data_IF_653958514682
#
_entry.id   IF_653958514682
#
_cell.length_a   1.000
_cell.length_b   1.000
_cell.length_c   1.000
_cell.angle_alpha   90.00
_cell.angle_beta   90.00
_cell.angle_gamma   90.00
#
_symmetry.space_group_name_H-M   'P 1'
#
loop_
_entity.id
_entity.type
_entity.pdbx_description
1 polymer ?
#
# COMPACT_ATOMS: atom_id res chain seq x y z
N UNK A 1 8.31 21.44 -20.26
CA UNK A 1 7.05 21.56 -19.82
C UNK A 1 7.73 20.51 -19.00
N UNK A 2 7.23 21.02 -17.46
CA UNK A 2 7.22 19.38 -16.16
C UNK A 2 5.51 19.19 -16.25
N UNK A 3 5.50 17.89 -17.00
CA UNK A 3 4.81 17.21 -16.71
C UNK A 3 4.47 16.80 -14.99
N UNK A 4 3.23 17.64 -14.43
CA UNK A 4 3.00 17.35 -13.14
C UNK A 4 2.29 15.45 -13.18
N UNK A 5 3.13 14.52 -12.52
CA UNK A 5 2.23 13.48 -12.25
C UNK A 5 1.34 13.79 -11.43
N UNK A 6 0.34 14.12 -11.45
CA UNK A 6 -0.25 13.96 -10.26
C UNK A 6 -0.97 12.65 -9.79
N UNK A 7 -0.56 12.10 -8.76
CA UNK A 7 -0.36 10.86 -8.49
C UNK A 7 -2.17 10.58 -8.16
N UNK A 8 -2.69 9.74 -8.48
CA UNK A 8 -4.54 9.36 -8.77
C UNK A 8 -4.59 9.26 -6.68
N UNK A 9 -5.78 9.77 -6.48
CA UNK A 9 -5.83 10.24 -5.11
C UNK A 9 -6.05 8.17 -4.21
N UNK A 10 -6.51 7.52 -5.26
CA UNK A 10 -6.39 6.03 -4.92
C UNK A 10 -5.38 5.59 -4.42
N UNK A 11 -4.24 5.68 -5.42
CA UNK A 11 -3.05 5.30 -4.96
C UNK A 11 -2.26 5.90 -3.67
N UNK A 12 -2.57 7.38 -3.46
CA UNK A 12 -2.07 7.89 -2.30
C UNK A 12 -2.95 6.91 -0.96
N UNK A 13 -3.75 7.07 -0.71
CA UNK A 13 -5.41 5.71 0.20
C UNK A 13 -4.28 4.73 0.23
N UNK A 14 -4.19 3.75 -0.59
CA UNK A 14 -3.34 2.57 -0.97
C UNK A 14 -1.92 2.57 -0.11
N UNK A 15 -1.47 3.76 -0.58
CA UNK A 15 -0.22 3.99 0.58
C UNK A 15 -0.27 4.46 1.71
N UNK A 16 -1.21 4.95 2.24
CA UNK A 16 -1.37 5.46 3.88
C UNK A 16 -1.52 4.36 4.57
N UNK A 17 -2.71 3.57 3.67
CA UNK A 17 -3.05 1.88 4.33
C UNK A 17 -1.83 1.02 4.56
N UNK A 18 -0.53 1.00 3.73
CA UNK A 18 0.51 0.07 3.72
C UNK A 18 1.10 0.95 5.07
N UNK A 19 1.74 2.27 5.04
CA UNK A 19 1.76 3.21 6.11
C UNK A 19 1.30 2.90 7.21
N UNK A 20 0.25 2.56 7.73
CA UNK A 20 -0.73 2.14 9.21
C UNK A 20 -0.48 1.08 9.27
N UNK A 21 -0.28 -0.32 8.36
CA UNK A 21 -0.11 -1.91 8.66
C UNK A 21 1.43 -1.88 8.71
N UNK A 22 2.42 -0.82 8.40
CA UNK A 22 3.47 -0.94 8.90
C UNK A 22 4.16 -0.96 9.78
N UNK A 23 3.44 0.39 10.80
CA UNK A 23 3.48 1.03 11.64
C UNK A 23 2.62 -0.05 12.94
N UNK A 24 1.66 -0.66 12.62
CA UNK A 24 1.36 -1.11 13.64
C UNK A 24 2.06 -2.85 13.81
N UNK A 25 3.13 -3.32 12.49
CA UNK A 25 4.10 -4.25 12.59
C UNK A 25 5.18 -4.27 13.50
N UNK A 26 5.11 -2.67 13.28
CA UNK A 26 6.76 -2.13 14.26
C UNK A 26 6.14 -1.67 15.55
N UNK A 27 5.16 -1.52 15.84
CA UNK A 27 4.49 -1.50 17.46
C UNK A 27 4.32 -2.88 18.10
N UNK A 28 3.35 -4.30 17.38
CA UNK A 28 3.88 -5.62 17.70
C UNK A 28 5.54 -5.48 17.98
N UNK A 29 6.34 -5.51 16.99
CA UNK A 29 8.11 -5.77 17.63
C UNK A 29 8.25 -5.11 18.52
N UNK A 30 7.75 -3.91 18.50
CA UNK A 30 8.70 -3.54 20.00
C UNK A 30 7.94 -3.74 21.37
N UNK A 31 6.39 -4.17 21.19
CA UNK A 31 6.08 -4.04 22.52
C UNK A 31 5.50 -5.89 22.86
N UNK A 32 6.29 -6.62 22.19
CA UNK A 32 6.03 -8.03 21.77
C UNK A 32 6.52 -9.22 23.05
N UNK A 33 5.59 -9.24 24.41
CA UNK A 33 5.98 -10.25 25.19
C UNK A 33 4.95 -11.07 24.50
N UNK A 34 4.26 -11.41 23.59
CA UNK A 34 3.40 -12.26 22.95
C UNK A 34 3.11 -12.19 21.14
N UNK A 35 3.56 -13.14 20.92
CA UNK A 35 4.02 -13.01 19.36
C UNK A 35 2.86 -13.60 18.65
N UNK A 36 1.85 -12.34 18.43
CA UNK A 36 0.36 -12.88 17.55
C UNK A 36 0.82 -12.87 16.39
N UNK A 37 0.95 -13.99 16.06
CA UNK A 37 1.05 -15.17 14.79
C UNK A 37 0.17 -14.37 13.49
N UNK A 38 -1.29 -14.63 14.06
CA UNK A 38 -2.34 -14.62 13.32
C UNK A 38 -2.71 -12.90 13.17
N UNK A 39 -1.92 -11.75 13.76
CA UNK A 39 -2.59 -10.43 13.62
C UNK A 39 -1.24 -10.19 12.52
N UNK A 40 -0.20 -10.60 12.26
CA UNK A 40 1.09 -10.59 11.79
C UNK A 40 0.95 -10.99 10.06
N UNK A 41 0.02 -12.16 9.82
CA UNK A 41 -0.62 -12.68 9.30
C UNK A 41 -1.49 -12.20 7.87
N UNK A 42 -2.15 -11.51 9.19
CA UNK A 42 -3.59 -10.76 8.83
C UNK A 42 -2.71 -9.10 7.76
N UNK A 43 -2.18 -8.70 8.39
CA UNK A 43 -1.36 -6.90 8.28
C UNK A 43 -0.67 -7.95 7.07
N UNK A 44 0.03 -9.13 6.73
CA UNK A 44 1.15 -9.76 5.59
C UNK A 44 -0.08 -9.75 4.60
N UNK A 45 -0.88 -9.78 5.05
CA UNK A 45 -2.41 -10.37 3.76
C UNK A 45 -2.95 -9.05 2.83
N UNK A 46 -3.08 -8.36 3.90
CA UNK A 46 -3.95 -6.73 3.43
C UNK A 46 -2.47 -6.00 2.57
N UNK A 47 -1.32 -6.15 3.28
CA UNK A 47 -0.07 -5.05 2.42
C UNK A 47 0.11 -5.60 0.99
N UNK A 48 0.14 -7.34 0.97
CA UNK A 48 0.03 -7.92 -0.31
C UNK A 48 -1.02 -7.49 -1.36
N UNK A 49 -2.60 -7.16 -0.59
CA UNK A 49 -3.62 -6.67 -1.38
C UNK A 49 -3.32 -5.36 -1.67
N UNK A 50 -2.76 -4.18 -0.89
CA UNK A 50 -2.65 -3.08 -1.33
C UNK A 50 -1.77 -2.85 -1.77
N UNK A 51 -0.61 -3.55 -2.83
CA UNK A 51 0.78 -3.27 -3.17
C UNK A 51 0.00 -3.59 -4.61
N UNK A 52 -0.93 -5.04 -4.65
CA UNK A 52 -1.34 -5.37 -5.66
C UNK A 52 -2.03 -4.23 -6.68
N UNK A 53 -3.03 -3.71 -5.52
CA UNK A 53 -4.11 -2.48 -5.94
C UNK A 53 -3.02 -1.37 -6.56
N UNK A 54 -2.16 -0.72 -5.82
CA UNK A 54 -1.19 0.18 -6.54
C UNK A 54 -0.52 0.09 -7.66
N UNK A 55 -0.28 -1.06 -7.95
CA UNK A 55 0.73 -1.70 -8.83
C UNK A 55 -0.39 -1.70 -10.59
N UNK A 56 -1.77 -1.90 -10.10
CA UNK A 56 -3.02 -2.31 -10.97
C UNK A 56 -2.87 -0.89 -11.48
N UNK A 57 -3.69 0.14 -10.48
CA UNK A 57 -4.04 1.48 -10.74
C UNK A 57 -2.89 1.94 -11.18
N UNK A 58 -1.07 2.06 -11.29
CA UNK A 58 -0.21 2.76 -11.80
C UNK A 58 -0.37 1.97 -13.49
N UNK A 59 -0.15 1.13 -13.39
CA UNK A 59 -0.55 0.08 -14.94
C UNK A 59 -1.33 0.86 -15.51
N UNK A 60 -2.92 0.98 -15.20
CA UNK A 60 -3.74 1.52 -15.40
C UNK A 60 -3.64 2.83 -16.17
N UNK A 61 -3.08 3.31 -15.21
CA UNK A 61 -2.87 5.29 -15.45
C UNK A 61 -2.13 5.41 -16.92
N UNK A 62 -1.09 4.08 -16.81
CA UNK A 62 -0.01 4.23 -18.38
C UNK A 62 -1.32 3.91 -19.50
N UNK A 63 -1.72 3.30 -19.45
CA UNK A 63 -3.06 2.64 -20.42
C UNK A 63 -3.22 3.81 -20.95
N UNK A 64 -3.66 4.65 -20.16
CA UNK A 64 -5.04 5.88 -20.55
C UNK A 64 -4.31 6.86 -20.87
N UNK A 65 -2.84 6.96 -20.65
CA UNK A 65 -1.91 8.04 -21.37
C UNK A 65 -1.78 8.01 -23.06
N UNK A 66 -1.48 6.58 -23.26
CA UNK A 66 -1.36 6.35 -24.36
C UNK A 66 -2.23 6.06 -25.51
N UNK A 67 -3.62 6.36 -25.32
CA UNK A 67 -5.02 6.18 -25.85
C UNK A 67 -5.10 7.30 -26.00
N UNK A 68 -4.75 8.73 -25.59
CA UNK A 68 -5.05 10.31 -25.72
C UNK A 68 -4.45 10.67 -26.64
#
# INVERSE_FOLDING_TARGET
MRTKVGINEDVKNAFHEIYGDLDMLLFMAKNGNVFNQFEVNRIEKKLKQNIKAVEYLMISQDFTKERG
#
